data_IF_402416794693
#
_entry.id   IF_402416794693
#
_cell.length_a   1.000
_cell.length_b   1.000
_cell.length_c   1.000
_cell.angle_alpha   90.00
_cell.angle_beta   90.00
_cell.angle_gamma   90.00
#
_symmetry.space_group_name_H-M   'P 1'
#
loop_
_entity.id
_entity.type
_entity.pdbx_description
1 polymer ?
#
# COMPACT_ATOMS: atom_id res chain seq x y z
N UNK A 1 8.37 -8.92 -10.40
CA UNK A 1 7.52 -8.46 -11.15
C UNK A 1 6.46 -7.05 -10.83
N UNK A 2 6.39 -6.12 -10.82
CA UNK A 2 6.06 -5.10 -10.31
C UNK A 2 4.25 -5.62 -10.66
N UNK A 3 3.16 -5.39 -9.78
CA UNK A 3 2.01 -5.90 -9.57
C UNK A 3 1.22 -4.40 -8.94
N UNK A 4 0.30 -3.72 -9.95
CA UNK A 4 -1.00 -2.80 -8.91
C UNK A 4 -2.12 -3.47 -9.66
N UNK A 5 -3.01 -3.38 -8.39
CA UNK A 5 -4.11 -3.60 -8.61
C UNK A 5 -5.15 -2.47 -7.93
N UNK A 6 -6.35 -2.43 -8.38
CA UNK A 6 -7.27 -1.51 -7.38
C UNK A 6 -8.21 -2.35 -6.56
N UNK A 7 -8.46 -1.56 -5.54
CA UNK A 7 -8.95 -1.84 -4.31
C UNK A 7 -10.21 -0.94 -3.80
N UNK A 8 -11.42 -1.55 -3.43
CA UNK A 8 -12.63 -1.08 -2.95
C UNK A 8 -13.02 -1.54 -1.70
N UNK A 9 -13.30 -0.95 -0.82
CA UNK A 9 -13.57 -0.84 0.95
C UNK A 9 -15.56 -0.86 0.25
N UNK A 10 -15.96 -2.12 0.34
CA UNK A 10 -17.94 -2.25 0.06
C UNK A 10 -17.85 -1.36 1.44
N UNK A 11 -17.67 -1.44 2.51
CA UNK A 11 -18.08 -1.06 3.89
C UNK A 11 -17.96 0.92 3.87
N UNK A 12 -17.16 0.93 3.89
CA UNK A 12 -16.72 2.94 4.10
C UNK A 12 -16.01 3.28 2.45
N UNK A 13 -16.10 2.30 1.43
CA UNK A 13 -15.65 3.42 0.04
C UNK A 13 -14.49 3.87 0.16
N UNK A 14 -13.48 3.53 0.81
CA UNK A 14 -12.00 3.77 0.70
C UNK A 14 -11.21 3.03 -0.81
N UNK A 15 -11.01 3.77 -1.84
CA UNK A 15 -10.72 3.33 -2.81
C UNK A 15 -9.02 3.31 -2.96
N UNK A 16 -8.36 2.25 -3.44
CA UNK A 16 -7.03 2.41 -3.88
C UNK A 16 -6.46 1.57 -5.13
N UNK A 17 -5.36 1.92 -5.57
CA UNK A 17 -4.57 1.37 -6.69
C UNK A 17 -3.26 1.35 -6.36
N UNK A 18 -2.84 -0.35 -6.09
CA UNK A 18 -1.53 -0.20 -4.93
C UNK A 18 -1.10 -1.64 -5.14
N UNK A 19 0.24 -2.05 -4.62
CA UNK A 19 0.58 -3.54 -4.74
C UNK A 19 -0.37 -4.99 -3.45
N UNK A 20 -0.43 -4.30 -3.31
CA UNK A 20 -1.59 -4.94 -1.93
C UNK A 20 -0.77 -6.13 -1.15
N UNK A 21 0.61 -5.18 -1.03
CA UNK A 21 1.80 -5.86 -0.03
C UNK A 21 3.02 -5.33 0.04
N UNK A 22 3.70 -6.72 -0.04
CA UNK A 22 5.19 -6.52 -0.50
C UNK A 22 5.19 -6.83 -2.05
N UNK A 23 6.33 -5.68 -2.80
CA UNK A 23 6.21 -6.11 -4.01
C UNK A 23 7.85 -5.42 -4.36
N UNK A 24 8.34 -5.28 -5.80
CA UNK A 24 9.81 -4.75 -6.58
C UNK A 24 8.80 -4.07 -7.49
N UNK A 25 8.07 -3.09 -7.44
CA UNK A 25 8.37 -1.72 -8.36
C UNK A 25 9.10 -1.71 -9.08
N UNK A 26 9.36 -0.81 -10.20
CA UNK A 26 10.04 -0.15 -10.72
C UNK A 26 10.99 0.69 -10.02
N UNK A 27 10.88 1.04 -9.39
CA UNK A 27 11.81 2.23 -8.07
C UNK A 27 12.71 1.16 -7.01
N UNK A 28 11.85 -0.27 -6.78
CA UNK A 28 12.88 -0.70 -5.93
C UNK A 28 11.48 -1.97 -5.15
N UNK A 29 12.75 -2.88 -4.11
CA UNK A 29 11.43 -3.16 -3.14
C UNK A 29 10.36 -1.93 -2.38
N UNK A 30 9.29 -2.55 -2.22
CA UNK A 30 7.70 -1.54 -1.76
C UNK A 30 6.97 -1.96 -1.10
N UNK A 31 6.44 -1.73 0.04
CA UNK A 31 5.21 -2.73 0.62
C UNK A 31 4.14 -1.15 0.56
N UNK A 32 2.83 -1.93 0.65
CA UNK A 32 1.55 -0.99 0.85
C UNK A 32 1.40 -0.73 2.31
N UNK A 33 1.09 0.88 2.28
CA UNK A 33 0.85 1.35 3.88
C UNK A 33 -0.36 2.08 3.85
N UNK A 34 -0.74 2.03 5.38
CA UNK A 34 -1.91 2.97 5.25
C UNK A 34 -1.21 4.01 5.73
N UNK A 35 -1.93 5.78 4.98
CA UNK A 35 -1.98 6.64 6.09
C UNK A 35 -3.07 7.21 6.72
N UNK A 36 -2.80 7.15 8.43
CA UNK A 36 -3.75 7.70 9.27
C UNK A 36 -4.47 9.05 9.09
N UNK A 37 -3.53 10.12 8.34
CA UNK A 37 -3.61 11.22 8.29
C UNK A 37 -4.20 11.68 6.89
N UNK A 38 -3.87 10.87 5.99
CA UNK A 38 -4.83 11.10 4.74
C UNK A 38 -5.63 10.35 4.45
N UNK A 39 -5.97 9.30 5.13
CA UNK A 39 -6.86 8.35 5.04
C UNK A 39 -6.51 7.46 3.55
N UNK A 40 -5.53 7.44 3.35
CA UNK A 40 -5.30 6.62 1.88
C UNK A 40 -4.28 5.26 1.85
N UNK A 41 -4.65 4.30 0.87
CA UNK A 41 -3.57 3.20 0.71
C UNK A 41 -2.78 4.26 -0.03
N UNK A 42 -1.08 3.54 -0.06
CA UNK A 42 -0.08 4.15 -0.57
C UNK A 42 1.07 2.94 -1.09
N UNK A 43 1.88 2.98 -1.99
CA UNK A 43 3.23 1.99 -2.06
C UNK A 43 3.84 2.90 -1.35
N UNK A 44 4.95 2.72 -1.00
CA UNK A 44 6.00 3.25 -0.45
C UNK A 44 7.57 2.32 -0.66
N UNK A 45 8.47 2.54 -1.36
CA UNK A 45 9.82 2.23 -1.78
C UNK A 45 10.59 2.48 -0.17
N UNK A 46 10.65 1.28 -0.26
CA UNK A 46 12.01 0.64 0.90
C UNK A 46 13.25 0.66 0.93
N UNK A 47 14.15 1.36 1.61
CA UNK A 47 15.41 1.29 1.58
C UNK A 47 16.30 0.41 0.97
N UNK A 48 17.18 0.17 0.23
CA UNK A 48 17.71 -1.51 -0.41
C UNK A 48 18.40 -2.24 1.01
N UNK A 49 18.58 -1.38 2.11
CA UNK A 49 19.68 -1.63 2.86
C UNK A 49 19.06 -1.15 4.15
N UNK A 50 18.84 -1.97 4.95
CA UNK A 50 18.59 -1.40 6.27
C UNK A 50 19.67 -1.47 7.19
N UNK A 51 19.74 -0.60 7.87
CA UNK A 51 21.05 -0.33 8.60
C UNK A 51 20.96 -1.35 10.36
N UNK A 52 19.94 -1.72 10.24
CA UNK A 52 19.45 -3.19 11.10
C UNK A 52 18.14 -3.45 10.93
N UNK A 53 17.67 -4.76 11.28
CA UNK A 53 16.38 -5.12 11.45
C UNK A 53 15.28 -4.46 11.33
N UNK A 54 15.89 -3.96 12.98
CA UNK A 54 14.71 -2.94 14.05
C UNK A 54 14.89 -1.42 13.28
N UNK A 55 15.86 -1.04 12.43
CA UNK A 55 15.59 0.58 12.25
C UNK A 55 14.12 0.49 12.09
N UNK A 56 13.32 1.66 12.37
CA UNK A 56 12.16 1.95 12.20
C UNK A 56 12.25 2.51 10.25
N UNK A 57 11.76 2.22 9.36
CA UNK A 57 10.99 1.94 8.29
C UNK A 57 10.75 4.22 8.45
N UNK A 58 11.80 4.71 8.40
CA UNK A 58 11.01 6.51 8.30
C UNK A 58 11.12 6.74 7.25
N UNK A 59 9.88 5.94 6.61
CA UNK A 59 8.80 6.42 5.54
C UNK A 59 7.73 7.36 5.50
N UNK A 60 7.66 8.28 5.09
CA UNK A 60 6.75 9.80 5.24
C UNK A 60 5.72 9.76 4.17
N UNK A 61 4.33 9.36 4.19
CA UNK A 61 2.96 9.85 3.21
C UNK A 61 3.37 10.31 2.54
N UNK A 62 3.76 10.31 0.87
CA UNK A 62 3.93 10.88 -0.38
C UNK A 62 3.23 11.94 -0.15
N UNK A 63 2.43 12.08 -0.03
CA UNK A 63 1.01 13.24 -0.25
C UNK A 63 0.92 14.38 1.10
N UNK A 64 0.84 13.85 2.41
CA UNK A 64 1.45 14.67 3.47
C UNK A 64 2.33 14.80 4.18
N UNK A 65 3.16 14.16 4.26
CA UNK A 65 4.76 13.46 4.53
C UNK A 65 4.12 13.13 5.97
N UNK A 66 3.26 13.08 6.50
CA UNK A 66 3.34 12.24 7.60
C UNK A 66 3.43 11.09 8.05
N UNK A 67 4.41 10.57 9.13
CA UNK A 67 4.80 9.42 9.94
C UNK A 67 3.51 8.29 10.45
N UNK A 68 2.52 8.77 10.09
CA UNK A 68 1.18 7.63 10.56
C UNK A 68 0.82 6.68 9.76
N UNK A 69 1.93 5.76 9.48
CA UNK A 69 1.57 5.01 8.36
C UNK A 69 1.66 3.58 9.27
N UNK A 70 0.43 2.49 8.45
CA UNK A 70 0.72 1.61 8.79
C UNK A 70 0.79 0.63 7.53
N UNK A 71 1.65 -0.27 7.94
CA UNK A 71 1.55 -1.44 6.67
C UNK A 71 0.24 -1.95 6.47
N UNK A 72 0.13 -2.52 5.57
CA UNK A 72 -1.34 -3.02 5.05
C UNK A 72 -0.25 -3.95 3.82
N UNK A 73 -1.68 -4.96 3.47
CA UNK A 73 -1.70 -6.56 2.54
C UNK A 73 -2.63 -6.42 2.52
N UNK A 74 -3.23 -7.04 1.37
CA UNK A 74 -4.26 -7.35 1.05
C UNK A 74 -4.89 -8.47 1.50
N UNK A 75 -4.53 -9.10 2.24
CA UNK A 75 -4.82 -10.21 3.66
C UNK A 75 -5.35 -9.89 4.84
N UNK A 76 -4.94 -8.59 5.13
CA UNK A 76 -5.35 -7.57 6.05
C UNK A 76 -6.67 -6.42 6.12
N UNK A 77 -7.80 -6.43 6.86
CA UNK A 77 -8.70 -5.81 6.03
C UNK A 77 -9.42 -4.78 6.08
N UNK A 78 -10.15 -3.85 6.18
CA UNK A 78 -10.16 -2.47 5.53
C UNK A 78 -9.33 -1.54 6.76
N UNK A 79 -8.30 -0.93 6.26
CA UNK A 79 -7.22 -0.28 7.58
C UNK A 79 -7.71 1.24 8.26
N UNK A 80 -9.23 1.44 7.44
CA UNK A 80 -9.96 2.92 7.70
C UNK A 80 -11.08 2.43 8.64
N UNK A 81 -11.58 1.23 8.59
CA UNK A 81 -13.02 0.53 8.72
C UNK A 81 -13.33 -0.79 9.44
N UNK A 82 -12.03 -1.36 8.92
CA UNK A 82 -12.11 -2.98 9.74
C UNK A 82 -12.78 -3.58 8.91
N UNK A 83 -13.40 -3.50 7.73
CA UNK A 83 -14.42 -4.22 6.71
C UNK A 83 -13.96 -4.98 5.41
N UNK A 84 -14.54 -5.07 4.65
CA UNK A 84 -14.02 -5.87 3.79
C UNK A 84 -13.36 -5.10 2.65
N UNK A 85 -12.01 -5.20 2.28
CA UNK A 85 -11.56 -4.46 1.42
C UNK A 85 -10.79 -5.62 -0.08
N UNK A 86 -11.76 -5.54 -1.42
CA UNK A 86 -11.55 -6.49 -2.07
C UNK A 86 -11.03 -5.79 -3.44
N UNK A 87 -10.61 -6.91 -4.20
CA UNK A 87 -10.25 -6.06 -5.62
C UNK A 87 -11.29 -5.17 -6.12
N UNK A 88 -11.23 -4.27 -7.48
CA UNK A 88 -12.46 -3.66 -7.72
C UNK A 88 -12.22 -4.53 -9.50
N UNK A 89 -13.59 -4.91 -9.41
CA UNK A 89 -13.99 -5.78 -10.41
C UNK A 89 -13.87 -5.08 -11.46
N UNK A 90 -14.54 -3.64 -11.76
CA UNK A 90 -14.01 -2.58 -12.71
C UNK A 90 -12.47 -2.46 -13.57
N UNK A 91 -11.78 -2.59 -12.32
CA UNK A 91 -10.27 -2.17 -12.94
C UNK A 91 -9.51 -3.36 -13.88
N UNK A 92 -9.50 -3.34 -15.22
CA UNK A 92 -8.59 -4.05 -15.78
C UNK A 92 -7.44 -4.14 -16.13
N UNK A 93 -6.78 -3.05 -15.41
CA UNK A 93 -4.98 -2.61 -15.24
C UNK A 93 -4.51 -3.84 -14.26
N UNK A 94 -4.02 -4.77 -14.44
CA UNK A 94 -3.11 -5.43 -14.03
C UNK A 94 -1.49 -4.86 -15.21
N UNK A 95 -0.84 -4.22 -14.35
CA UNK A 95 0.71 -3.87 -15.40
C UNK A 95 1.80 -4.52 -14.77
N UNK A 96 2.06 -5.89 -15.01
CA UNK A 96 3.12 -6.79 -15.16
C UNK A 96 4.00 -6.30 -15.86
N UNK A 97 4.90 -5.86 -15.54
CA UNK A 97 6.00 -5.56 -15.54
C UNK A 97 6.74 -6.86 -15.83
N UNK A 98 7.14 -7.69 -16.82
CA UNK A 98 7.89 -8.60 -16.96
C UNK A 98 9.79 -8.22 -17.33
#
# INVERSE_FOLDING_TARGET
MATLRAYKCQDCGLTATVSGGEDALFSGPTNTFYCKSCETLQDIVLPLVRPSLDAPIENNCSSCNSTHLVEWSSLKPCPRCNGSLALDPTDNFVIDAD
#
